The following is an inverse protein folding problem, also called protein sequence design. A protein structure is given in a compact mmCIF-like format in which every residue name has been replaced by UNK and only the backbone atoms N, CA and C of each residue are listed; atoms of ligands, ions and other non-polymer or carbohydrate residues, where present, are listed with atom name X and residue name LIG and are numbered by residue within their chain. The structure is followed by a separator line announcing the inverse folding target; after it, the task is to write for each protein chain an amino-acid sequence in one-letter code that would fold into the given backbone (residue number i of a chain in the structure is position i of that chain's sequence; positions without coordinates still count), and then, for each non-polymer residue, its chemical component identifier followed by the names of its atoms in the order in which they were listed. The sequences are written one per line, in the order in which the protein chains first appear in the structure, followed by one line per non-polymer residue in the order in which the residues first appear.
data_IF_116545307725
#
_entry.id   IF_116545307725
#
_cell.length_a   1.000
_cell.length_b   1.000
_cell.length_c   1.000
_cell.angle_alpha   90.00
_cell.angle_beta   90.00
_cell.angle_gamma   90.00
#
_symmetry.space_group_name_H-M   'P 1'
#
loop_
_entity.id
_entity.type
_entity.pdbx_description
1 polymer ?
#
# COMPACT_ATOMS: atom_id res chain seq x y z
N UNK A 1 -11.45 -16.76 -0.70
CA UNK A 1 -12.47 -16.59 -0.98
C UNK A 1 -13.40 -17.81 0.26
N UNK A 2 -14.28 -17.29 1.16
CA UNK A 2 -15.57 -18.02 2.21
C UNK A 2 -16.61 -17.39 2.01
N UNK A 3 -17.43 -17.92 1.26
CA UNK A 3 -18.88 -17.23 1.53
C UNK A 3 -20.25 -18.32 2.25
N UNK A 4 -20.62 -17.35 2.93
CA UNK A 4 -21.93 -17.69 3.48
C UNK A 4 -23.11 -17.24 2.70
N UNK A 5 -24.66 -18.18 2.63
CA UNK A 5 -25.36 -17.43 2.11
C UNK A 5 -26.79 -18.22 2.12
N UNK A 6 -28.06 -18.17 2.62
CA UNK A 6 -29.20 -18.42 2.94
C UNK A 6 -30.18 -17.32 2.44
N UNK A 7 -31.57 -18.36 2.40
CA UNK A 7 -32.71 -17.39 2.14
C UNK A 7 -33.96 -18.20 3.04
N UNK A 8 -34.88 -17.23 3.32
CA UNK A 8 -36.07 -17.94 3.36
C UNK A 8 -37.55 -17.14 3.22
N UNK A 9 -38.73 -17.39 3.87
CA UNK A 9 -39.31 -16.31 3.22
C UNK A 9 -39.40 -14.94 3.95
N UNK A 10 -38.37 -14.47 4.96
CA UNK A 10 -38.46 -13.65 5.55
C UNK A 10 -37.72 -12.47 5.19
N UNK A 11 -36.53 -13.12 4.40
CA UNK A 11 -35.41 -12.36 4.00
C UNK A 11 -34.23 -13.42 3.33
N UNK A 12 -33.01 -12.51 3.47
CA UNK A 12 -31.79 -13.36 2.74
C UNK A 12 -30.88 -12.60 2.91
N UNK A 13 -29.72 -14.01 3.15
CA UNK A 13 -28.35 -12.62 3.78
C UNK A 13 -26.94 -13.71 2.83
N UNK A 14 -25.86 -12.92 2.18
CA UNK A 14 -24.86 -13.19 1.62
C UNK A 14 -23.62 -12.21 2.23
N UNK A 15 -22.87 -12.88 2.88
CA UNK A 15 -21.09 -12.96 3.54
C UNK A 15 -20.42 -13.30 2.74
N UNK A 16 -19.24 -12.45 2.49
CA UNK A 16 -18.44 -13.05 1.79
C UNK A 16 -16.71 -12.77 2.07
N UNK A 17 -16.06 -13.20 2.98
CA UNK A 17 -14.64 -12.91 3.47
C UNK A 17 -13.74 -13.42 2.08
N UNK A 18 -12.64 -12.55 1.86
CA UNK A 18 -11.76 -12.30 1.56
C UNK A 18 -10.31 -12.11 1.96
N UNK A 19 -9.31 -13.03 1.51
CA UNK A 19 -8.42 -12.51 2.22
C UNK A 19 -7.52 -12.66 0.89
N UNK A 20 -6.20 -11.30 0.71
CA UNK A 20 -5.60 -11.69 -0.69
C UNK A 20 -4.46 -11.35 -0.21
N UNK A 21 -3.26 -12.15 -0.69
CA UNK A 21 -1.63 -12.08 -0.02
C UNK A 21 -0.80 -11.69 -1.46
N UNK A 22 -0.35 -10.69 -2.00
CA UNK A 22 0.71 -10.86 -3.23
C UNK A 22 2.07 -10.37 -2.76
N UNK A 23 2.89 -11.15 -3.14
CA UNK A 23 3.89 -10.78 -2.73
C UNK A 23 4.53 -10.55 -3.97
N UNK A 24 5.23 -9.42 -4.92
CA UNK A 24 5.63 -8.97 -5.64
C UNK A 24 6.63 -9.43 -6.09
N UNK A 25 7.83 -8.56 -7.23
CA UNK A 25 8.85 -9.62 -7.81
C UNK A 25 9.91 -8.73 -7.21
N UNK A 26 10.17 -7.76 -6.23
CA UNK A 26 11.50 -7.59 -5.56
C UNK A 26 11.60 -7.72 -4.38
N UNK A 27 13.13 -7.94 -4.05
CA UNK A 27 13.42 -8.94 -3.26
C UNK A 27 13.47 -8.37 -1.28
N UNK A 28 13.11 -8.74 -0.65
CA UNK A 28 12.93 -8.98 0.79
C UNK A 28 11.56 -8.05 1.08
N UNK A 29 11.03 -8.80 0.17
CA UNK A 29 9.50 -8.20 0.67
C UNK A 29 9.28 -6.83 0.75
N UNK A 30 9.81 -5.95 -0.10
CA UNK A 30 9.42 -4.68 -0.28
C UNK A 30 8.55 -4.42 -1.27
N UNK A 31 7.90 -5.30 -2.25
CA UNK A 31 6.62 -4.70 -2.66
C UNK A 31 5.37 -5.23 -2.41
N UNK A 32 4.73 -6.11 -1.03
CA UNK A 32 3.92 -6.50 -0.49
C UNK A 32 2.50 -5.44 -0.66
N UNK A 33 1.71 -6.54 -0.91
CA UNK A 33 0.22 -6.42 -1.21
C UNK A 33 -0.63 -6.76 0.00
N UNK A 34 -1.23 -7.21 1.02
CA UNK A 34 -2.19 -7.66 2.13
C UNK A 34 -3.91 -7.21 1.98
N UNK A 35 -4.70 -7.52 1.86
CA UNK A 35 -5.83 -6.95 1.78
C UNK A 35 -6.99 -8.16 2.44
N UNK A 36 -7.65 -8.32 3.93
CA UNK A 36 -8.51 -8.57 4.21
C UNK A 36 -9.75 -7.59 3.51
N UNK A 37 -10.84 -8.44 2.87
CA UNK A 37 -11.82 -8.06 2.44
C UNK A 37 -13.83 -8.45 3.13
N UNK A 38 -14.48 -7.44 3.51
CA UNK A 38 -15.76 -8.41 4.24
C UNK A 38 -16.52 -7.73 3.25
N UNK A 39 -17.92 -8.76 2.72
CA UNK A 39 -18.47 -7.94 1.72
C UNK A 39 -19.94 -8.64 2.57
N UNK A 40 -21.30 -7.73 3.18
CA UNK A 40 -22.43 -8.49 3.41
C UNK A 40 -23.25 -7.86 2.48
N UNK A 41 -24.36 -8.74 1.94
CA UNK A 41 -25.58 -8.48 1.60
C UNK A 41 -26.83 -9.09 2.79
N UNK A 42 -27.51 -8.19 2.85
CA UNK A 42 -28.55 -8.74 3.99
C UNK A 42 -30.19 -8.03 3.40
N UNK A 43 -30.91 -8.97 3.76
CA UNK A 43 -32.69 -8.04 3.60
C UNK A 43 -33.44 -9.07 4.65
N UNK A 44 -34.68 -8.51 5.29
CA UNK A 44 -35.18 -8.80 6.13
C UNK A 44 -36.74 -7.91 6.14
N UNK A 45 -37.73 -8.99 5.77
CA UNK A 45 -39.01 -8.37 6.27
C UNK A 45 -39.67 -8.55 7.54
N UNK A 46 -39.52 -6.83 8.37
CA UNK A 46 -39.81 -7.15 9.61
C UNK A 46 -41.44 -7.22 9.58
N UNK A 47 -41.96 -6.63 8.77
CA UNK A 47 -43.89 -6.58 8.70
C UNK A 47 -44.07 -6.60 7.04
N UNK A 48 -45.35 -7.17 6.70
CA UNK A 48 -45.56 -7.41 5.08
C UNK A 48 -45.62 -5.64 4.77
N UNK A 49 -45.48 -4.80 5.37
CA UNK A 49 -45.33 -3.61 4.55
C UNK A 49 -44.17 -3.16 5.08
N UNK A 50 -43.18 -3.61 5.57
CA UNK A 50 -41.87 -3.03 6.20
C UNK A 50 -40.71 -3.78 5.68
N UNK A 51 -39.63 -3.69 4.82
CA UNK A 51 -38.65 -4.63 4.31
C UNK A 51 -37.28 -3.41 4.45
N UNK A 52 -36.24 -4.15 5.37
CA UNK A 52 -35.05 -3.33 5.44
C UNK A 52 -34.17 -4.12 4.66
N UNK A 53 -32.46 -3.36 4.44
CA UNK A 53 -31.41 -4.55 3.85
C UNK A 53 -30.41 -3.46 4.52
N UNK A 54 -29.47 -3.98 3.89
CA UNK A 54 -28.10 -3.46 3.87
C UNK A 54 -27.10 -4.10 2.91
N UNK A 55 -25.99 -3.41 2.36
CA UNK A 55 -24.98 -3.66 1.43
C UNK A 55 -23.85 -3.11 2.22
N UNK A 56 -22.92 -3.54 2.69
CA UNK A 56 -21.55 -3.48 3.26
C UNK A 56 -20.76 -4.46 2.69
N UNK A 57 -19.77 -3.23 2.79
CA UNK A 57 -18.20 -3.34 1.81
C UNK A 57 -17.26 -3.06 2.91
N UNK A 58 -16.48 -4.20 3.38
CA UNK A 58 -15.56 -3.37 4.45
C UNK A 58 -13.94 -3.85 3.78
N UNK A 59 -12.67 -3.43 3.69
CA UNK A 59 -11.72 -3.46 3.49
C UNK A 59 -10.33 -2.88 4.22
N UNK A 60 -9.55 -3.48 4.65
CA UNK A 60 -8.76 -3.55 5.93
C UNK A 60 -7.08 -3.89 4.77
N UNK A 61 -6.33 -2.87 4.49
CA UNK A 61 -4.98 -3.50 3.57
C UNK A 61 -4.02 -2.51 4.20
N UNK A 62 -2.69 -3.25 3.85
CA UNK A 62 -1.73 -2.59 3.84
C UNK A 62 -0.48 -3.35 2.95
N UNK A 63 0.04 -2.58 2.14
CA UNK A 63 1.05 -2.64 1.29
C UNK A 63 2.34 -1.85 1.53
N UNK A 64 3.28 -2.50 1.10
CA UNK A 64 4.82 -1.65 1.04
C UNK A 64 4.83 -1.54 -0.70
N UNK A 65 5.68 -0.78 -0.49
CA UNK A 65 6.13 -0.51 -2.40
C UNK A 65 7.44 0.39 -2.04
N UNK A 66 8.36 0.34 -2.77
CA UNK A 66 9.68 0.85 -3.10
C UNK A 66 9.27 2.17 -3.78
N UNK A 67 10.35 3.16 -3.68
CA UNK A 67 9.62 4.30 -4.26
C UNK A 67 10.17 4.35 -5.91
N UNK A 68 9.43 4.40 -6.36
CA UNK A 68 9.35 4.27 -8.39
C UNK A 68 9.67 5.89 -8.41
N UNK A 69 10.52 6.48 -8.41
CA UNK A 69 10.92 7.93 -8.86
C UNK A 69 10.31 8.62 -9.39
N UNK A 70 8.90 9.10 -9.05
CA UNK A 70 7.87 10.15 -9.44
C UNK A 70 8.53 11.57 -9.40
N UNK A 71 9.09 11.69 -10.85
CA UNK A 71 9.20 13.05 -10.88
C UNK A 71 10.12 13.37 -12.22
N UNK A 72 10.44 12.22 -13.07
CA UNK A 72 10.69 12.30 -14.11
C UNK A 72 12.66 12.13 -14.69
N UNK A 73 12.96 11.85 -13.45
CA UNK A 73 14.02 11.45 -13.06
C UNK A 73 14.24 10.25 -13.22
N UNK A 74 14.42 9.19 -14.17
CA UNK A 74 15.04 7.78 -14.16
C UNK A 74 15.71 7.34 -12.92
N UNK A 75 16.46 8.23 -12.30
CA UNK A 75 17.45 7.76 -11.69
C UNK A 75 17.62 6.78 -10.58
N UNK A 76 16.55 6.87 -10.11
CA UNK A 76 15.97 6.07 -8.85
C UNK A 76 14.61 5.00 -9.14
N UNK A 77 14.42 4.87 -10.33
CA UNK A 77 13.86 4.12 -10.64
C UNK A 77 14.10 2.64 -10.87
N UNK A 78 13.70 1.79 -9.70
CA UNK A 78 14.18 0.19 -9.83
C UNK A 78 14.27 -0.60 -11.06
N UNK A 79 13.50 -0.62 -11.65
CA UNK A 79 13.41 -1.20 -12.90
C UNK A 79 14.34 -0.33 -14.21
N UNK A 80 14.07 0.66 -14.32
CA UNK A 80 15.31 1.48 -14.82
C UNK A 80 16.73 0.81 -14.86
N UNK A 81 17.08 1.21 -13.13
CA UNK A 81 18.58 0.83 -12.51
C UNK A 81 19.14 -0.79 -13.09
N UNK A 82 18.07 -1.38 -12.89
CA UNK A 82 18.15 -2.84 -12.90
C UNK A 82 18.69 -3.24 -14.90
N UNK A 83 18.24 -2.68 -15.27
CA UNK A 83 18.07 -2.76 -16.98
C UNK A 83 19.45 -1.66 -17.32
N UNK A 84 20.14 -1.28 -16.95
CA UNK A 84 20.76 -0.11 -17.23
C UNK A 84 22.77 -0.27 -16.35
N UNK A 85 22.07 -1.19 -15.16
CA UNK A 85 23.34 -1.38 -14.87
C UNK A 85 24.30 -2.33 -15.42
N UNK A 86 25.52 -1.53 -15.29
CA UNK A 86 26.64 -2.64 -15.70
C UNK A 86 26.81 -4.07 -15.51
N UNK A 87 27.18 -4.94 -15.59
CA UNK A 87 26.89 -6.06 -15.34
C UNK A 87 28.27 -6.84 -14.41
N UNK A 88 29.34 -5.68 -14.45
CA UNK A 88 30.56 -5.68 -13.72
C UNK A 88 30.74 -4.93 -12.50
N UNK A 89 29.42 -4.44 -12.19
CA UNK A 89 29.64 -3.63 -10.83
C UNK A 89 28.91 -5.06 -9.47
N UNK A 90 29.66 -5.27 -8.68
CA UNK A 90 29.32 -5.82 -7.50
C UNK A 90 27.85 -5.09 -6.92
N UNK A 91 27.14 -6.77 -6.37
CA UNK A 91 26.08 -5.98 -5.25
C UNK A 91 26.57 -5.11 -4.22
N UNK A 92 27.82 -6.24 -3.75
CA UNK A 92 28.10 -5.90 -2.25
C UNK A 92 29.91 -5.81 -2.33
N UNK A 93 30.99 -4.86 -1.40
CA UNK A 93 32.02 -4.95 -1.12
C UNK A 93 32.11 -5.37 0.57
N UNK A 94 33.15 -5.97 0.97
CA UNK A 94 33.38 -6.05 2.49
C UNK A 94 34.66 -4.95 2.97
N UNK A 95 34.30 -4.98 4.28
CA UNK A 95 34.50 -3.59 4.73
C UNK A 95 36.28 -3.07 4.09
N UNK A 96 36.75 -4.76 4.44
CA UNK A 96 38.35 -4.19 4.23
C UNK A 96 39.12 -4.16 3.02
N UNK A 97 37.79 -4.00 2.16
CA UNK A 97 38.21 -4.25 0.46
C UNK A 97 37.44 -3.54 -0.47
N UNK A 98 36.84 -2.13 0.36
CA UNK A 98 36.15 -1.18 -0.16
C UNK A 98 36.64 -0.29 -1.58
N UNK A 99 36.15 -0.37 -2.79
CA UNK A 99 36.90 0.58 -3.75
C UNK A 99 37.20 1.94 -2.85
N UNK A 100 38.04 2.53 -3.86
CA UNK A 100 39.08 3.87 -3.14
C UNK A 100 37.29 5.20 -3.76
N UNK A 101 36.27 5.11 -4.47
CA UNK A 101 35.22 5.60 -4.87
C UNK A 101 34.46 5.78 -3.35
N UNK A 102 34.12 4.70 -3.05
CA UNK A 102 33.56 4.40 -2.14
C UNK A 102 33.96 4.90 -0.60
N UNK A 103 35.14 4.38 -0.60
CA UNK A 103 35.72 5.12 0.55
C UNK A 103 35.91 7.16 0.86
N UNK A 104 35.89 7.16 -0.86
CA UNK A 104 35.75 8.75 -0.59
C UNK A 104 34.43 9.56 0.11
N UNK A 105 33.59 8.62 -0.39
CA UNK A 105 32.12 9.13 0.10
C UNK A 105 32.09 8.64 2.04
N UNK A 106 32.47 8.01 2.25
CA UNK A 106 32.72 7.65 3.98
C UNK A 106 33.11 8.60 4.22
N UNK A 107 34.44 9.27 3.67
CA UNK A 107 34.98 10.44 4.35
C UNK A 107 34.40 11.91 4.05
N UNK A 108 33.78 11.95 3.06
CA UNK A 108 33.03 13.26 2.87
C UNK A 108 31.83 12.72 4.14
N UNK A 109 31.47 11.99 4.53
CA UNK A 109 30.60 11.79 5.74
C UNK A 109 29.12 11.13 5.08
N UNK A 110 28.90 10.70 4.33
CA UNK A 110 27.96 10.07 3.93
C UNK A 110 27.68 8.45 4.29
N UNK A 111 26.64 7.91 4.63
CA UNK A 111 26.46 7.07 4.82
C UNK A 111 26.42 5.78 3.92
N UNK A 112 27.31 4.94 3.69
CA UNK A 112 26.96 3.59 2.77
C UNK A 112 25.95 2.55 3.77
N UNK A 113 24.99 1.92 2.60
CA UNK A 113 23.90 1.19 3.18
C UNK A 113 24.97 -0.31 3.28
N UNK A 114 24.51 -0.99 4.33
CA UNK A 114 25.03 -2.52 4.58
C UNK A 114 23.92 -3.72 4.12
N UNK A 115 24.79 -4.69 4.10
CA UNK A 115 24.13 -5.93 4.42
C UNK A 115 23.58 -6.33 5.88
N UNK A 116 23.19 -7.71 6.04
CA UNK A 116 23.02 -8.46 7.50
C UNK A 116 25.00 -8.96 7.75
N UNK A 117 25.65 -8.96 6.78
CA UNK A 117 27.11 -9.69 7.41
C UNK A 117 28.31 -8.03 7.30
N UNK A 118 27.49 -6.90 7.41
CA UNK A 118 28.41 -5.76 7.29
C UNK A 118 29.10 -5.46 6.05
N UNK A 119 28.43 -6.56 4.56
CA UNK A 119 29.60 -5.64 3.68
C UNK A 119 28.43 -4.57 2.72
N UNK A 120 29.39 -3.85 2.54
CA UNK A 120 28.67 -2.57 1.97
C UNK A 120 27.97 -2.49 0.47
N UNK A 121 27.07 -2.35 0.09
CA UNK A 121 25.77 -2.34 -1.04
C UNK A 121 26.98 -1.15 -1.87
N UNK A 122 26.81 -1.49 -3.03
CA UNK A 122 27.89 -0.85 -4.17
C UNK A 122 26.97 0.54 -4.34
N UNK A 123 27.41 1.52 -4.22
CA UNK A 123 27.38 2.94 -5.21
C UNK A 123 28.27 3.36 -6.21
N UNK A 124 28.66 2.52 -6.78
CA UNK A 124 29.56 2.94 -8.13
C UNK A 124 28.30 2.27 -9.05
N UNK A 125 27.61 3.21 -8.73
CA UNK A 125 26.82 3.66 -10.43
C UNK A 125 27.21 4.35 -11.26
N UNK A 126 27.63 4.16 -12.51
CA UNK A 126 27.68 5.23 -13.76
C UNK A 126 26.96 6.53 -13.70
N UNK A 127 27.60 7.47 -13.57
CA UNK A 127 26.76 8.58 -13.77
C UNK A 127 25.45 8.98 -12.70
N UNK A 128 24.66 8.88 -13.07
CA UNK A 128 23.60 9.69 -11.88
C UNK A 128 22.75 8.46 -11.42
N UNK A 129 23.11 7.42 -11.67
CA UNK A 129 22.48 5.81 -11.37
C UNK A 129 22.48 5.42 -9.82
N UNK A 130 21.72 4.95 -9.15
CA UNK A 130 21.83 4.04 -7.88
C UNK A 130 21.68 2.63 -8.26
N UNK A 131 22.53 2.01 -7.24
CA UNK A 131 22.28 0.58 -7.43
C UNK A 131 20.97 -0.19 -7.23
N UNK A 132 20.57 -1.05 -7.47
CA UNK A 132 19.43 -1.35 -7.59
C UNK A 132 18.99 -1.94 -5.86
N UNK A 133 20.00 -2.24 -5.58
CA UNK A 133 20.73 -2.73 -3.74
C UNK A 133 20.14 -1.44 -3.05
N UNK A 134 20.78 -0.76 -3.34
CA UNK A 134 20.89 0.99 -2.57
C UNK A 134 19.56 1.36 -2.86
N UNK A 135 18.86 1.65 -3.60
CA UNK A 135 17.59 1.70 -4.29
C UNK A 135 16.28 1.49 -3.91
N UNK A 136 16.02 0.25 -3.48
CA UNK A 136 15.02 -0.60 -2.41
C UNK A 136 15.63 -0.37 -0.69
N UNK A 137 16.38 0.09 -0.74
CA UNK A 137 16.71 0.98 0.87
C UNK A 137 16.53 2.21 1.25
N UNK A 138 16.24 3.24 0.31
CA UNK A 138 16.94 4.29 0.39
C UNK A 138 15.57 5.03 1.10
N UNK A 139 14.36 4.40 1.16
CA UNK A 139 13.13 4.60 2.07
C UNK A 139 12.19 3.66 2.26
N UNK A 140 11.89 3.25 3.56
CA UNK A 140 10.62 2.51 3.45
C UNK A 140 9.34 2.84 3.58
N UNK A 141 8.52 2.30 2.83
CA UNK A 141 6.98 3.40 2.23
C UNK A 141 6.22 2.23 2.71
N UNK A 142 4.88 2.14 3.91
CA UNK A 142 3.85 1.93 4.41
C UNK A 142 3.07 2.04 4.21
N UNK A 143 1.93 1.58 3.64
CA UNK A 143 0.61 2.34 3.22
C UNK A 143 -0.49 1.24 3.94
N UNK A 144 -1.16 2.15 4.89
CA UNK A 144 -2.27 0.69 5.51
C UNK A 144 -3.25 2.23 5.56
N UNK A 145 -4.64 1.13 4.88
CA UNK A 145 -5.97 1.72 4.86
C UNK A 145 -7.10 0.70 5.60
N UNK A 146 -8.51 1.36 6.01
CA UNK A 146 -9.53 1.30 6.39
C UNK A 146 -10.63 1.45 5.37
N UNK A 147 -11.74 0.77 4.95
CA UNK A 147 -12.68 1.53 4.00
C UNK A 147 -13.84 0.66 4.36
N UNK A 148 -14.96 1.32 5.08
CA UNK A 148 -16.58 0.93 4.82
C UNK A 148 -17.30 1.75 3.71
N UNK A 149 -17.84 0.90 3.44
CA UNK A 149 -18.70 1.38 2.40
C UNK A 149 -20.32 0.27 2.34
N UNK A 150 -21.37 1.46 2.04
CA UNK A 150 -22.11 0.19 1.70
C UNK A 150 -23.43 1.56 1.77
N UNK A 151 -25.10 0.69 2.02
CA UNK A 151 -26.20 1.39 2.23
C UNK A 151 -26.77 0.40 3.24
N UNK A 152 -27.61 1.24 3.66
CA UNK A 152 -28.96 0.79 4.45
C UNK A 152 -29.95 1.19 3.62
N UNK A 153 -31.24 0.33 3.56
CA UNK A 153 -32.24 1.13 3.21
C UNK A 153 -33.85 0.08 3.82
N UNK A 154 -34.79 1.14 3.36
CA UNK A 154 -36.30 0.50 3.88
C UNK A 154 -36.90 0.87 3.15
N UNK A 155 -37.95 -0.12 2.78
CA UNK A 155 -38.83 -0.12 1.66
C UNK A 155 -40.14 -0.53 2.47
N UNK A 156 -41.30 0.85 2.57
CA UNK A 156 -42.08 0.74 3.42
C UNK A 156 -43.41 0.56 2.07
N UNK A 157 -44.63 -0.13 2.18
CA UNK A 157 -45.38 -0.53 1.19
C UNK A 157 -46.83 -0.39 2.42
N UNK A 158 -47.70 0.85 2.39
CA UNK A 158 -48.26 1.05 3.32
C UNK A 158 -49.72 1.01 2.78
N UNK A 159 -49.48 0.78 1.42
CA UNK A 159 -51.05 0.12 0.46
C UNK A 159 -50.32 -0.73 -0.86
N UNK A 160 -51.52 -1.77 -1.41
CA UNK A 160 -51.23 -2.86 -2.65
C UNK A 160 -50.49 -1.22 -3.53
N UNK A 161 -49.53 -2.13 -4.44
CA UNK A 161 -48.88 -1.36 -5.63
C UNK A 161 -48.03 -0.01 -5.28
N UNK A 162 -48.40 0.70 -4.16
CA UNK A 162 -47.47 2.08 -3.48
C UNK A 162 -46.14 1.72 -2.94
N UNK A 163 -44.58 1.68 -3.17
CA UNK A 163 -43.44 1.58 -2.54
C UNK A 163 -42.58 2.54 -2.03
N UNK A 164 -42.71 3.13 -1.25
CA UNK A 164 -42.16 4.14 -0.49
C UNK A 164 -40.66 3.96 -0.19
N UNK A 165 -39.29 4.19 -0.45
CA UNK A 165 -37.42 3.99 -0.12
C UNK A 165 -37.23 4.93 -0.23
N UNK A 166 -36.66 4.48 1.02
CA UNK A 166 -35.52 5.62 2.26
C UNK A 166 -34.22 4.58 1.98
N UNK A 167 -33.03 5.44 0.97
CA UNK A 167 -31.56 4.49 1.22
C UNK A 167 -30.41 5.88 2.11
N UNK A 168 -29.85 5.44 2.62
CA UNK A 168 -28.74 6.28 3.28
C UNK A 168 -27.52 4.90 3.21
N UNK A 169 -26.89 5.99 1.99
CA UNK A 169 -25.32 5.47 1.72
C UNK A 169 -24.01 5.79 2.33
N UNK A 170 -23.47 5.12 2.65
CA UNK A 170 -22.44 5.98 3.16
C UNK A 170 -20.78 4.89 2.86
N UNK A 171 -19.52 6.16 3.17
CA UNK A 171 -18.30 5.54 3.12
C UNK A 171 -17.46 6.66 4.21
N UNK A 172 -17.04 5.85 4.96
CA UNK A 172 -15.72 6.07 5.80
C UNK A 172 -14.32 5.26 5.64
N UNK A 173 -13.28 6.25 5.37
CA UNK A 173 -12.14 5.86 4.56
C UNK A 173 -11.35 6.32 5.44
N UNK A 174 -10.20 5.41 6.00
CA UNK A 174 -8.91 6.19 6.90
C UNK A 174 -7.67 5.13 5.88
N UNK A 175 -6.69 6.66 5.13
CA UNK A 175 -5.79 5.96 4.36
C UNK A 175 -4.43 6.36 5.51
N UNK A 176 -3.37 6.28 5.74
CA UNK A 176 -2.15 6.21 6.55
C UNK A 176 -0.94 5.66 5.62
N UNK A 177 -0.15 6.65 5.24
CA UNK A 177 1.02 6.51 4.82
C UNK A 177 2.03 6.41 5.51
N UNK A 178 2.82 5.61 5.79
CA UNK A 178 4.32 6.16 6.89
C UNK A 178 5.60 6.02 5.54
N UNK A 179 6.74 7.22 5.47
CA UNK A 179 7.63 6.89 4.73
C UNK A 179 9.00 7.03 5.90
N UNK A 180 9.45 6.34 6.02
CA UNK A 180 11.25 6.62 6.89
C UNK A 180 12.10 6.25 5.33
N UNK A 181 12.48 7.68 5.67
CA UNK A 181 14.12 8.05 5.12
C UNK A 181 15.48 7.66 5.43
N UNK A 182 15.96 6.80 4.64
CA UNK A 182 17.21 6.30 5.40
C UNK A 182 18.07 7.04 5.05
N UNK A 183 19.56 7.23 5.66
CA UNK A 183 20.48 8.03 5.63
C UNK A 183 21.52 6.94 4.35
N UNK A 184 21.78 7.59 3.10
CA UNK A 184 22.71 6.99 2.29
C UNK A 184 23.14 7.64 1.42
N UNK A 185 24.06 7.03 0.66
CA UNK A 185 24.44 7.71 -0.89
C UNK A 185 24.35 6.44 -1.39
N UNK A 186 23.83 7.12 -2.73
CA UNK A 186 23.77 6.24 -4.07
C UNK A 186 24.22 6.46 -5.08
N UNK A 187 24.58 7.86 -5.44
CA UNK A 187 24.96 9.13 -6.19
C UNK A 187 25.43 10.52 -5.83
N UNK A 188 25.82 10.94 -6.58
CA UNK A 188 26.09 12.28 -6.39
C UNK A 188 24.63 13.33 -6.48
N UNK A 189 23.30 12.59 -7.49
CA UNK A 189 22.17 12.96 -7.67
C UNK A 189 21.00 12.71 -6.40
N UNK A 190 21.58 11.49 -5.85
CA UNK A 190 20.50 10.24 -5.15
C UNK A 190 21.50 10.21 -3.67
N UNK A 191 21.57 11.46 -2.79
CA UNK A 191 21.86 10.84 -1.19
C UNK A 191 20.99 11.57 -0.40
N UNK A 192 21.37 10.89 0.78
CA UNK A 192 20.58 11.67 1.63
C UNK A 192 21.68 11.36 3.09
N UNK A 193 21.95 12.72 3.45
CA UNK A 193 22.90 12.67 4.50
C UNK A 193 22.86 13.65 5.63
N UNK A 194 21.44 14.21 5.58
CA UNK A 194 21.06 14.75 7.04
C UNK A 194 19.24 14.58 7.52
N UNK A 195 19.13 13.75 6.95
CA UNK A 195 17.44 13.52 7.24
C UNK A 195 17.18 12.33 7.69
N UNK A 196 17.63 11.59 8.73
CA UNK A 196 17.51 10.34 8.57
C UNK A 196 15.85 10.73 9.75
N UNK A 197 14.35 10.60 9.14
CA UNK A 197 12.77 10.74 9.04
C UNK A 197 12.09 10.03 9.32
N UNK A 198 10.90 10.05 9.93
CA UNK A 198 9.75 9.55 9.73
C UNK A 198 8.69 10.42 9.00
N UNK A 199 8.38 10.55 7.98
CA UNK A 199 6.83 11.23 7.52
C UNK A 199 5.62 10.38 7.92
N UNK A 200 4.63 11.03 8.66
CA UNK A 200 3.31 10.26 8.55
C UNK A 200 2.38 11.21 7.61
N UNK A 201 1.46 10.15 6.73
CA UNK A 201 0.39 10.78 6.49
C UNK A 201 -0.78 10.18 6.40
N UNK A 202 -1.98 10.94 6.82
CA UNK A 202 -2.88 10.50 7.09
C UNK A 202 -4.36 11.31 6.39
N UNK A 203 -4.63 10.41 5.75
CA UNK A 203 -6.51 10.91 5.01
C UNK A 203 -7.40 10.43 5.60
N UNK A 204 -8.44 11.08 6.13
CA UNK A 204 -9.87 10.56 6.34
C UNK A 204 -10.75 10.93 5.14
N UNK A 205 -11.47 10.07 4.80
CA UNK A 205 -12.60 10.24 4.04
C UNK A 205 -14.28 10.05 4.52
N UNK A 206 -14.85 10.64 5.03
CA UNK A 206 -16.77 10.77 5.54
C UNK A 206 -17.61 11.51 4.10
N UNK A 207 -18.22 10.64 4.16
CA UNK A 207 -19.40 10.71 2.59
C UNK A 207 -20.53 9.95 3.27
N UNK A 208 -21.45 11.05 3.02
CA UNK A 208 -22.98 10.43 3.27
C UNK A 208 -24.00 10.73 2.40
N UNK A 209 -25.04 10.03 2.16
CA UNK A 209 -25.84 10.28 1.04
C UNK A 209 -27.59 9.97 1.56
N UNK A 210 -28.46 10.44 1.04
CA UNK A 210 -29.59 9.86 1.46
C UNK A 210 -30.66 10.42 0.34
N UNK A 211 -31.19 9.48 -0.07
CA UNK A 211 -32.36 9.21 -0.80
C UNK A 211 -33.65 9.00 -0.68
N UNK A 212 -34.41 9.55 -1.18
CA UNK A 212 -36.05 8.34 -0.72
C UNK A 212 -36.73 9.17 -1.95
#
# INVERSE_FOLDING_TARGET
TVTFQGANDKGSYFLSLNNLYDNGIIREDRDTYKRLSVMLNADYKIKPWLKVGTTANYANYTSKAISDGSGGTSYVSMIATVMTLAPYIADTYPADALPTQMQAQIANGFTLLQNANGDYYSCLGTMEQVHPMVAIRMNDKKNTGNSLMGTLYANFTPIKDLVFTTRLGYRIATDNTYTHNNLYYGSASASNKDRNGVTRTSLSTTYYQWEN
#
